data_IF_801638056362
#
_entry.id   IF_801638056362
#
_cell.length_a   1.000
_cell.length_b   1.000
_cell.length_c   1.000
_cell.angle_alpha   90.00
_cell.angle_beta   90.00
_cell.angle_gamma   90.00
#
_symmetry.space_group_name_H-M   'P 1'
#
loop_
_entity.id
_entity.type
_entity.pdbx_description
1 polymer ?
#
# COMPACT_ATOMS: atom_id res chain seq x y z
N UNK A 1 48.55 -12.30 -38.01
CA UNK A 1 49.40 -12.20 -39.30
C UNK A 1 48.47 -10.78 -40.23
N UNK A 2 49.21 -9.48 -39.77
CA UNK A 2 48.27 -8.25 -40.02
C UNK A 2 48.71 -8.06 -41.55
N UNK A 3 48.52 -7.05 -42.04
CA UNK A 3 49.17 -5.75 -42.47
C UNK A 3 48.05 -4.66 -42.14
N UNK A 4 48.48 -3.55 -41.39
CA UNK A 4 48.53 -2.29 -41.67
C UNK A 4 49.12 -1.36 -42.81
N UNK A 5 48.08 -0.49 -43.60
CA UNK A 5 49.00 0.56 -44.46
C UNK A 5 48.55 1.98 -44.18
N UNK A 6 49.22 3.01 -43.96
CA UNK A 6 49.61 4.24 -43.67
C UNK A 6 49.33 5.55 -44.75
N UNK A 7 48.92 6.58 -44.01
CA UNK A 7 49.61 7.95 -44.46
C UNK A 7 50.78 8.23 -45.39
N UNK A 8 50.45 9.24 -46.01
CA UNK A 8 50.70 10.71 -45.63
C UNK A 8 50.07 12.00 -46.46
N UNK A 9 50.31 13.46 -45.26
CA UNK A 9 49.58 14.75 -45.72
C UNK A 9 49.88 15.55 -46.47
N UNK A 10 49.25 16.45 -46.52
CA UNK A 10 49.78 18.35 -46.29
C UNK A 10 50.10 18.84 -47.86
N UNK A 11 50.47 20.10 -47.89
CA UNK A 11 49.64 21.56 -47.20
C UNK A 11 49.00 22.89 -48.60
N UNK A 12 48.45 23.65 -47.86
CA UNK A 12 48.52 24.67 -47.90
C UNK A 12 48.28 25.72 -48.99
N UNK A 13 47.63 26.72 -49.69
CA UNK A 13 47.47 27.98 -48.83
C UNK A 13 46.41 29.16 -49.03
N UNK A 14 45.45 29.67 -47.86
CA UNK A 14 44.83 31.04 -48.21
C UNK A 14 45.30 31.93 -48.81
N UNK A 15 45.34 33.16 -49.32
CA UNK A 15 44.17 34.59 -48.74
C UNK A 15 43.18 35.07 -49.57
N UNK A 16 42.42 35.77 -48.85
CA UNK A 16 41.87 37.45 -49.42
C UNK A 16 40.82 37.77 -48.21
N UNK A 17 40.77 39.50 -48.27
CA UNK A 17 39.90 40.27 -46.96
C UNK A 17 38.81 40.77 -47.77
N UNK A 18 38.52 41.19 -46.78
CA UNK A 18 37.53 42.27 -46.21
C UNK A 18 35.92 42.18 -46.28
N UNK A 19 34.67 42.98 -45.78
CA UNK A 19 34.74 43.93 -44.79
C UNK A 19 33.67 43.70 -43.96
N UNK A 20 33.95 43.73 -42.64
CA UNK A 20 32.58 44.31 -41.51
C UNK A 20 31.15 45.71 -42.05
N UNK A 21 30.20 44.93 -41.36
CA UNK A 21 29.87 46.08 -40.23
C UNK A 21 29.00 45.52 -39.22
N UNK A 22 29.61 45.16 -37.61
CA UNK A 22 28.57 45.53 -36.56
C UNK A 22 26.91 45.05 -36.08
N UNK A 23 26.50 44.21 -35.28
CA UNK A 23 25.83 44.38 -34.52
C UNK A 23 26.09 43.96 -33.09
N UNK A 24 25.47 45.30 -32.19
CA UNK A 24 25.81 45.28 -30.81
C UNK A 24 26.04 43.85 -29.85
N UNK A 25 26.38 44.20 -29.01
CA UNK A 25 26.38 43.11 -27.61
C UNK A 25 25.53 43.83 -27.09
N UNK A 26 23.98 42.76 -26.45
CA UNK A 26 23.16 43.28 -25.45
C UNK A 26 23.83 42.79 -24.04
N UNK A 27 23.89 43.24 -23.03
CA UNK A 27 24.04 43.01 -21.68
C UNK A 27 22.93 42.20 -20.75
N UNK A 28 23.72 41.45 -19.87
CA UNK A 28 23.20 40.65 -18.88
C UNK A 28 21.49 40.67 -18.67
N UNK A 29 20.53 39.49 -18.58
CA UNK A 29 19.62 39.25 -18.36
C UNK A 29 19.50 38.56 -17.35
N UNK A 30 19.42 39.00 -15.97
CA UNK A 30 19.38 38.86 -14.80
C UNK A 30 18.36 37.31 -14.74
N UNK A 31 18.38 36.19 -14.04
CA UNK A 31 17.74 35.23 -14.27
C UNK A 31 16.37 35.58 -12.94
N UNK A 32 15.08 35.47 -13.49
CA UNK A 32 14.13 35.80 -13.06
C UNK A 32 13.78 35.15 -12.37
N UNK A 33 13.31 36.27 -10.92
CA UNK A 33 12.58 35.29 -9.82
C UNK A 33 11.38 34.48 -9.89
N UNK A 34 12.13 33.20 -9.22
CA UNK A 34 11.50 32.09 -9.43
C UNK A 34 9.64 31.97 -8.75
N UNK A 35 8.88 32.27 -10.21
CA UNK A 35 7.85 32.41 -9.46
C UNK A 35 7.27 31.46 -8.32
N UNK A 36 7.12 32.35 -7.54
CA UNK A 36 5.94 31.60 -5.93
C UNK A 36 5.48 30.94 -6.53
N UNK A 37 5.11 29.42 -6.17
CA UNK A 37 3.81 28.88 -5.96
C UNK A 37 2.48 29.14 -6.11
N UNK A 38 1.45 28.78 -6.83
CA UNK A 38 0.67 29.21 -7.47
C UNK A 38 -0.81 29.21 -5.92
N UNK A 39 -1.37 30.21 -5.10
CA UNK A 39 -1.82 29.62 -3.97
C UNK A 39 -3.04 28.70 -4.39
N UNK A 40 -3.14 28.10 -5.48
CA UNK A 40 -4.64 27.11 -5.92
C UNK A 40 -3.70 25.64 -6.16
N UNK A 41 -2.49 25.62 -5.48
CA UNK A 41 -1.70 23.83 -5.90
C UNK A 41 -1.51 22.96 -4.73
N UNK A 42 -2.44 22.29 -4.91
CA UNK A 42 -2.49 21.03 -4.00
C UNK A 42 -1.55 20.68 -3.52
N UNK A 43 -0.93 20.45 -2.77
CA UNK A 43 0.31 19.55 -2.77
C UNK A 43 0.04 17.84 -2.43
N UNK A 44 0.34 16.84 -3.55
CA UNK A 44 0.05 15.81 -3.36
C UNK A 44 1.07 14.54 -3.43
N UNK A 45 1.27 14.51 -1.70
CA UNK A 45 2.70 13.63 -2.04
C UNK A 45 2.00 12.24 -2.26
N UNK A 46 2.98 10.85 -2.99
CA UNK A 46 2.83 9.94 -3.44
C UNK A 46 3.76 9.05 -2.68
N UNK A 47 3.29 7.91 -1.78
CA UNK A 47 3.81 7.10 -0.94
C UNK A 47 3.35 5.75 -1.49
N UNK A 48 4.56 5.05 -1.04
CA UNK A 48 4.16 3.26 -1.18
C UNK A 48 4.05 2.61 0.39
N UNK A 49 3.15 2.54 0.74
CA UNK A 49 2.73 1.59 1.76
C UNK A 49 3.62 0.12 2.32
N UNK A 50 3.85 -0.54 3.62
CA UNK A 50 4.10 -1.79 3.92
C UNK A 50 5.09 -2.06 3.00
N UNK A 51 6.62 -1.20 2.84
CA UNK A 51 7.82 -1.31 2.11
C UNK A 51 9.18 -0.46 2.25
N UNK A 52 9.96 -0.67 2.19
CA UNK A 52 10.80 0.37 2.23
C UNK A 52 11.83 0.72 0.72
N UNK A 53 11.27 -0.36 -0.47
CA UNK A 53 11.43 -0.08 -1.44
C UNK A 53 10.41 0.72 -2.28
N UNK A 54 10.69 1.63 -3.00
CA UNK A 54 9.60 2.29 -3.77
C UNK A 54 9.01 1.46 -5.36
N UNK A 55 9.94 0.04 -5.65
CA UNK A 55 8.85 -0.68 -6.41
C UNK A 55 8.50 -1.74 -5.31
N UNK A 56 8.15 -1.59 -4.39
CA UNK A 56 7.18 -2.80 -4.00
C UNK A 56 6.03 -1.92 -3.16
N UNK A 57 5.61 -2.53 -2.38
CA UNK A 57 4.73 -1.61 -1.45
C UNK A 57 3.14 -1.52 -1.95
N UNK A 58 1.81 -1.09 -1.21
CA UNK A 58 1.08 -0.89 -2.14
C UNK A 58 1.03 0.84 -1.85
N UNK A 59 0.63 1.68 -3.33
CA UNK A 59 0.61 3.02 -3.41
C UNK A 59 -0.72 3.68 -3.17
N UNK A 60 -0.46 4.86 -2.12
CA UNK A 60 -1.30 6.08 -1.90
C UNK A 60 -0.99 7.27 -2.12
N UNK A 61 -1.60 7.97 -2.61
CA UNK A 61 -1.76 9.53 -2.22
C UNK A 61 -1.95 9.95 -0.82
N UNK A 62 -1.31 11.00 -0.68
CA UNK A 62 -1.50 11.75 0.80
C UNK A 62 -1.78 13.57 0.69
N UNK A 63 -2.94 13.90 0.57
CA UNK A 63 -2.57 15.23 1.01
C UNK A 63 -2.68 15.79 2.53
N UNK A 64 -1.57 16.58 2.84
CA UNK A 64 -1.62 16.63 4.48
C UNK A 64 -2.23 17.99 4.83
N UNK A 65 -2.48 18.50 3.55
CA UNK A 65 -3.14 20.05 4.19
C UNK A 65 -4.87 20.06 2.90
N UNK A 66 -5.54 19.52 3.35
CA UNK A 66 -6.81 19.68 2.72
C UNK A 66 -8.05 20.42 3.15
N UNK A 67 -7.83 20.89 4.25
CA UNK A 67 -8.65 22.40 4.78
C UNK A 67 -9.06 22.79 3.28
N UNK A 68 -10.46 23.06 3.66
CA UNK A 68 -12.01 23.55 2.99
C UNK A 68 -11.71 22.69 1.42
N UNK A 69 -11.02 22.07 1.31
CA UNK A 69 -11.24 21.29 -0.11
C UNK A 69 -12.66 20.97 0.47
N UNK A 70 -13.32 20.46 -1.20
CA UNK A 70 -14.98 19.97 -0.76
C UNK A 70 -14.79 18.35 -1.63
N UNK A 71 -15.74 17.91 -1.68
CA UNK A 71 -15.93 16.45 -1.84
C UNK A 71 -15.70 16.24 -3.44
N UNK A 72 -15.89 16.99 -4.18
CA UNK A 72 -15.97 17.04 -5.76
C UNK A 72 -14.26 17.67 -6.17
N UNK A 73 -13.82 17.84 -4.92
CA UNK A 73 -11.79 18.43 -5.43
C UNK A 73 -11.71 17.73 -4.95
N UNK A 74 -11.62 16.53 -3.61
CA UNK A 74 -11.02 15.71 -2.93
C UNK A 74 -11.06 14.30 -3.96
N UNK A 75 -12.13 14.62 -5.05
CA UNK A 75 -12.41 12.95 -5.78
C UNK A 75 -11.57 13.26 -6.92
N UNK A 76 -11.34 14.90 -7.42
CA UNK A 76 -11.10 14.95 -8.70
C UNK A 76 -9.43 14.87 -8.43
N UNK A 77 -8.87 15.25 -7.36
CA UNK A 77 -7.20 14.95 -6.76
C UNK A 77 -7.25 13.72 -6.81
N UNK A 78 -7.97 12.81 -6.13
CA UNK A 78 -7.79 11.48 -6.05
C UNK A 78 -7.73 10.12 -7.76
N UNK A 79 -8.83 11.09 -8.58
CA UNK A 79 -8.70 10.49 -9.72
C UNK A 79 -7.56 10.87 -10.65
N UNK A 80 -7.06 11.94 -10.56
CA UNK A 80 -5.51 12.27 -10.48
C UNK A 80 -4.51 11.46 -10.65
N UNK A 81 -4.34 11.25 -9.22
CA UNK A 81 -3.51 10.75 -8.45
C UNK A 81 -3.94 9.14 -9.15
N UNK A 82 -4.86 8.43 -9.10
CA UNK A 82 -5.26 7.13 -10.18
C UNK A 82 -4.41 6.10 -9.11
N UNK A 83 -4.20 6.40 -7.79
CA UNK A 83 -3.84 4.82 -7.56
C UNK A 83 -5.46 4.66 -6.46
N UNK A 84 -4.80 3.56 -5.94
CA UNK A 84 -6.18 3.34 -5.53
C UNK A 84 -7.20 3.67 -4.34
N UNK A 85 -6.34 4.50 -3.23
CA UNK A 85 -6.97 5.27 -2.53
C UNK A 85 -5.43 6.63 -2.58
N UNK A 86 -6.45 7.85 -2.43
CA UNK A 86 -5.59 8.95 -1.59
C UNK A 86 -6.42 9.17 -0.48
N UNK A 87 -5.45 9.68 0.54
CA UNK A 87 -5.93 10.24 1.97
C UNK A 87 -5.58 11.79 1.77
N UNK A 88 -6.41 12.18 2.58
CA UNK A 88 -7.14 13.84 2.67
C UNK A 88 -6.86 13.93 4.46
N UNK A 89 -6.35 15.19 5.03
CA UNK A 89 -6.03 15.62 6.20
C UNK A 89 -6.97 17.01 6.36
N UNK A 90 -8.05 16.86 6.65
CA UNK A 90 -9.15 17.83 6.11
C UNK A 90 -9.51 19.07 7.10
N UNK A 91 -8.26 18.24 8.78
CA UNK A 91 -8.26 19.25 9.77
C UNK A 91 -7.09 18.53 10.81
N UNK A 92 -6.68 19.75 11.62
CA UNK A 92 -5.28 19.26 11.80
C UNK A 92 -5.48 19.85 13.36
N UNK A 93 -4.84 19.12 14.74
CA UNK A 93 -4.27 19.83 15.72
C UNK A 93 -3.11 19.37 16.08
N UNK A 94 -1.70 19.83 15.16
CA UNK A 94 -0.38 19.08 15.22
C UNK A 94 0.06 19.48 16.52
N UNK A 95 -0.26 20.34 17.44
CA UNK A 95 0.32 20.17 18.67
C UNK A 95 -0.19 19.24 19.56
N UNK A 96 -1.84 18.80 19.30
CA UNK A 96 -2.64 17.41 19.92
C UNK A 96 -1.82 15.94 19.46
N UNK A 97 -1.72 16.36 18.27
CA UNK A 97 -1.29 15.69 16.93
C UNK A 97 -2.55 14.59 16.88
N UNK A 98 -3.87 15.19 16.38
CA UNK A 98 -4.94 14.97 15.83
C UNK A 98 -5.24 15.21 14.64
N UNK A 99 -5.75 14.51 13.74
CA UNK A 99 -6.05 15.02 12.13
C UNK A 99 -7.30 14.16 12.16
N UNK A 100 -8.25 14.58 11.10
CA UNK A 100 -9.60 14.51 10.62
C UNK A 100 -8.87 13.85 9.04
N UNK A 101 -9.43 12.45 8.96
CA UNK A 101 -8.87 12.23 7.66
C UNK A 101 -10.23 11.61 6.40
N UNK A 102 -9.58 11.80 6.02
CA UNK A 102 -10.79 11.32 4.69
C UNK A 102 -10.25 10.70 3.62
N UNK A 103 -10.65 9.59 2.57
CA UNK A 103 -10.15 8.88 1.65
C UNK A 103 -11.02 8.90 0.25
N UNK A 104 -10.38 8.73 -0.59
CA UNK A 104 -10.62 8.93 -2.15
C UNK A 104 -10.51 7.66 -2.88
N UNK A 105 -10.58 6.71 -3.42
CA UNK A 105 -10.63 5.99 -4.56
C UNK A 105 -11.03 7.23 -5.41
N UNK A 106 -10.41 6.73 -6.54
CA UNK A 106 -11.04 7.77 -8.30
C UNK A 106 -12.01 7.61 -8.45
N UNK A 107 -13.09 7.25 -7.95
CA UNK A 107 -14.67 6.75 -8.08
C UNK A 107 -15.34 7.31 -6.73
N UNK A 108 -14.87 6.65 -5.86
CA UNK A 108 -15.70 7.55 -4.23
C UNK A 108 -14.92 7.21 -3.19
N UNK A 109 -15.69 8.48 -2.43
CA UNK A 109 -14.90 7.98 -0.89
C UNK A 109 -15.02 6.84 -0.59
N UNK A 110 -14.51 6.41 0.44
CA UNK A 110 -14.59 5.14 1.24
C UNK A 110 -13.91 5.32 2.83
N UNK A 111 -14.92 4.54 3.59
CA UNK A 111 -14.43 4.89 4.57
C UNK A 111 -13.29 4.87 5.53
N UNK A 112 -12.79 4.12 4.98
CA UNK A 112 -11.28 3.45 5.77
C UNK A 112 -10.61 2.90 4.54
N UNK A 113 -9.21 3.42 4.69
CA UNK A 113 -7.99 2.45 3.98
C UNK A 113 -6.41 2.40 4.55
N UNK A 114 -6.18 1.22 4.93
CA UNK A 114 -5.10 0.79 5.94
C UNK A 114 -3.68 1.40 5.38
N UNK A 115 -3.82 1.06 4.06
CA UNK A 115 -2.50 1.41 3.57
C UNK A 115 -1.92 3.31 3.69
N UNK A 116 -3.18 3.45 2.78
CA UNK A 116 -3.36 5.11 2.92
C UNK A 116 -3.13 5.69 4.31
N UNK A 117 -3.65 5.42 5.36
CA UNK A 117 -3.38 5.73 6.76
C UNK A 117 -2.47 5.51 7.06
N UNK A 118 -1.01 4.19 7.09
CA UNK A 118 -0.03 4.22 7.55
C UNK A 118 0.91 5.18 6.09
N UNK A 119 0.64 5.69 5.40
CA UNK A 119 1.35 6.18 4.62
C UNK A 119 0.97 7.99 4.94
N UNK A 120 -0.24 7.99 5.38
CA UNK A 120 -0.42 9.66 5.95
C UNK A 120 0.09 9.28 7.47
N UNK A 121 0.28 8.37 8.28
CA UNK A 121 1.18 8.43 9.42
C UNK A 121 2.48 8.79 9.14
N UNK A 122 3.22 8.23 8.26
CA UNK A 122 4.76 8.03 8.02
C UNK A 122 4.53 9.14 7.52
N UNK A 123 4.31 9.96 6.70
CA UNK A 123 4.47 11.72 6.00
C UNK A 123 3.99 12.47 7.27
N UNK A 124 3.23 12.48 8.10
CA UNK A 124 3.18 13.09 9.72
C UNK A 124 4.26 13.18 10.62
N UNK A 125 4.74 11.77 10.30
CA UNK A 125 6.02 11.58 11.67
C UNK A 125 7.29 11.94 10.58
N UNK A 126 7.41 11.55 9.23
CA UNK A 126 8.90 12.37 8.87
C UNK A 126 8.97 14.01 9.07
N UNK A 127 7.80 15.20 8.93
CA UNK A 127 7.44 16.03 8.98
C UNK A 127 7.65 16.65 10.42
N UNK A 128 6.65 15.62 11.55
CA UNK A 128 6.41 16.67 12.90
C UNK A 128 7.63 15.33 13.54
N UNK A 129 8.00 14.74 13.62
CA UNK A 129 8.41 13.79 14.61
C UNK A 129 7.59 12.55 14.85
N UNK A 130 8.00 11.64 15.30
CA UNK A 130 7.50 10.00 15.75
C UNK A 130 7.04 10.04 16.85
N UNK A 131 5.77 9.43 17.24
CA UNK A 131 4.77 9.19 18.49
C UNK A 131 3.23 8.91 17.87
N UNK A 132 2.84 8.63 19.24
CA UNK A 132 1.18 8.48 18.86
C UNK A 132 0.64 9.15 17.99
N UNK A 133 -0.40 8.95 17.15
CA UNK A 133 -1.09 9.99 16.24
C UNK A 133 -2.55 9.49 16.32
N UNK A 134 -3.43 10.37 16.17
CA UNK A 134 -4.97 10.18 16.63
C UNK A 134 -5.63 10.47 15.27
N UNK A 135 -6.16 10.16 14.33
CA UNK A 135 -6.77 9.91 13.61
C UNK A 135 -8.46 9.79 13.33
N UNK A 136 -9.10 10.99 13.25
CA UNK A 136 -10.49 10.53 13.04
C UNK A 136 -10.88 10.66 11.39
N UNK A 137 -11.83 9.19 11.63
CA UNK A 137 -12.02 9.09 10.19
C UNK A 137 -13.61 8.40 9.85
N UNK A 138 -14.62 8.43 9.10
CA UNK A 138 -15.78 8.46 8.68
C UNK A 138 -16.10 6.68 9.56
N UNK A 139 -14.85 5.94 9.41
CA UNK A 139 -15.01 4.29 9.84
C UNK A 139 -14.78 4.64 11.89
N UNK A 140 -14.66 5.81 12.28
CA UNK A 140 -14.04 6.44 13.60
C UNK A 140 -13.04 6.46 14.27
N UNK A 141 -12.27 6.50 15.39
CA UNK A 141 -11.55 7.24 15.79
C UNK A 141 -9.86 5.71 15.38
N UNK A 142 -9.23 6.30 15.15
CA UNK A 142 -8.11 5.21 14.72
C UNK A 142 -6.65 5.52 15.58
N UNK A 143 -6.52 4.65 16.39
CA UNK A 143 -4.94 5.15 16.59
C UNK A 143 -3.58 4.84 15.86
N UNK A 144 -2.81 5.51 15.79
CA UNK A 144 -1.74 5.06 14.96
C UNK A 144 0.09 5.51 15.66
N UNK A 145 0.35 4.48 16.34
CA UNK A 145 1.80 4.47 16.70
C UNK A 145 3.02 4.68 15.34
N UNK A 146 3.48 5.92 15.93
CA UNK A 146 5.06 5.66 14.64
C UNK A 146 6.42 5.61 15.94
N UNK A 147 7.19 5.16 14.95
CA UNK A 147 8.62 4.85 15.57
C UNK A 147 9.76 5.36 14.81
N UNK A 148 11.08 5.81 14.59
CA UNK A 148 11.96 5.11 13.92
C UNK A 148 12.51 4.01 14.59
N UNK A 149 13.07 3.49 13.11
CA UNK A 149 13.95 1.48 12.91
C UNK A 149 14.29 2.06 11.82
N UNK A 150 16.00 2.00 12.41
CA UNK A 150 16.84 2.04 11.16
C UNK A 150 16.90 3.36 10.61
N UNK A 151 16.57 4.30 10.93
CA UNK A 151 15.81 5.47 10.29
C UNK A 151 14.98 5.81 9.38
N UNK A 152 14.07 4.48 9.53
CA UNK A 152 12.98 4.86 8.49
C UNK A 152 11.69 4.71 9.87
N UNK A 153 10.59 5.29 9.37
CA UNK A 153 9.30 5.65 9.92
C UNK A 153 8.68 4.34 9.52
N UNK A 154 8.35 3.58 11.06
CA UNK A 154 7.41 2.34 11.06
C UNK A 154 5.52 3.51 11.49
N UNK A 155 5.14 2.50 10.84
CA UNK A 155 4.02 3.56 11.21
C UNK A 155 2.82 1.75 12.07
N UNK A 156 2.30 1.78 13.28
CA UNK A 156 1.41 0.75 13.42
C UNK A 156 0.30 1.08 13.76
N UNK A 157 -0.72 0.59 13.19
CA UNK A 157 -2.21 0.73 13.33
C UNK A 157 -2.65 -0.39 14.44
N UNK A 158 -3.79 -0.01 15.16
CA UNK A 158 -4.10 -0.81 16.09
C UNK A 158 -5.98 -0.93 15.55
N UNK A 159 -6.23 -2.53 15.36
CA UNK A 159 -7.43 -2.59 14.80
C UNK A 159 -8.56 -2.29 15.73
N UNK A 160 -9.35 -2.23 15.01
CA UNK A 160 -10.84 -2.88 16.17
C UNK A 160 -10.95 -4.47 16.97
N UNK A 161 -11.18 -4.39 18.03
CA UNK A 161 -11.70 -6.13 17.95
C UNK A 161 -11.82 -6.73 17.16
N UNK A 162 -10.52 -8.14 16.65
CA UNK A 162 -10.37 -8.92 15.92
C UNK A 162 -10.93 -10.14 16.21
N UNK A 163 -12.48 -10.98 15.55
CA UNK A 163 -12.21 -12.36 15.67
C UNK A 163 -12.20 -12.78 14.61
N UNK A 164 -12.95 -14.04 14.67
CA UNK A 164 -13.20 -15.21 13.53
C UNK A 164 -13.85 -16.26 14.16
N UNK A 165 -15.03 -16.60 12.75
CA UNK A 165 -15.45 -17.94 13.02
C UNK A 165 -15.12 -19.33 11.60
N UNK A 166 -15.51 -20.40 11.73
CA UNK A 166 -15.77 -21.39 10.82
C UNK A 166 -16.42 -21.13 9.65
N UNK A 167 -15.73 -20.60 8.90
CA UNK A 167 -16.45 -21.34 7.23
C UNK A 167 -17.50 -22.14 6.82
N UNK A 168 -18.80 -21.99 6.54
CA UNK A 168 -19.45 -23.18 6.19
C UNK A 168 -19.22 -23.49 4.69
N UNK A 169 -19.19 -24.86 4.51
CA UNK A 169 -18.67 -25.54 3.41
C UNK A 169 -19.79 -24.63 2.19
N UNK A 170 -21.08 -24.09 2.33
CA UNK A 170 -21.71 -23.21 1.27
C UNK A 170 -21.24 -21.89 1.41
N UNK A 171 -19.63 -21.54 1.70
CA UNK A 171 -19.20 -20.68 1.81
C UNK A 171 -17.21 -20.80 0.99
N UNK A 172 -16.82 -22.26 1.74
CA UNK A 172 -15.66 -22.62 0.87
C UNK A 172 -15.75 -23.62 -0.34
N UNK A 173 -16.90 -24.22 -0.50
CA UNK A 173 -16.99 -24.76 -1.75
C UNK A 173 -17.06 -23.96 -3.12
N UNK A 174 -17.96 -23.03 -3.12
CA UNK A 174 -18.04 -22.20 -4.35
C UNK A 174 -16.84 -21.56 -4.24
N UNK A 175 -16.20 -20.52 -3.07
CA UNK A 175 -14.82 -19.98 -3.20
C UNK A 175 -13.89 -21.11 -3.58
N UNK A 176 -14.13 -22.35 -3.68
CA UNK A 176 -12.43 -23.54 -4.23
C UNK A 176 -12.84 -23.17 -5.70
N UNK A 177 -14.01 -23.76 -6.24
CA UNK A 177 -14.39 -23.50 -7.31
C UNK A 177 -14.27 -22.37 -8.26
N UNK A 178 -14.15 -20.81 -7.38
CA UNK A 178 -14.30 -19.90 -8.18
C UNK A 178 -12.42 -19.40 -7.88
N UNK A 179 -11.71 -20.17 -7.29
CA UNK A 179 -10.58 -20.10 -6.96
C UNK A 179 -9.79 -21.27 -8.08
N UNK A 180 -10.31 -22.03 -8.59
CA UNK A 180 -10.11 -23.62 -9.35
C UNK A 180 -9.54 -24.50 -8.47
N UNK A 181 -9.57 -24.49 -7.16
CA UNK A 181 -9.24 -25.49 -6.44
C UNK A 181 -9.83 -26.45 -5.88
N UNK A 182 -9.54 -27.33 -5.17
CA UNK A 182 -10.33 -28.49 -3.97
C UNK A 182 -9.46 -28.19 -3.07
N UNK A 183 -10.36 -29.25 -2.03
CA UNK A 183 -10.39 -29.23 -0.64
C UNK A 183 -8.74 -29.78 -0.43
N UNK A 184 -8.83 -30.53 -1.36
CA UNK A 184 -6.70 -31.40 -1.26
C UNK A 184 -5.96 -30.12 -1.79
N UNK A 185 -6.23 -28.72 -2.12
CA UNK A 185 -5.18 -27.97 -2.05
C UNK A 185 -4.67 -27.30 -0.64
N UNK A 186 -5.72 -27.58 -0.03
CA UNK A 186 -5.51 -26.56 1.62
C UNK A 186 -5.19 -27.29 2.62
N UNK A 187 -4.46 -26.49 3.31
CA UNK A 187 -3.45 -26.60 5.06
C UNK A 187 -4.72 -27.14 5.93
N UNK A 188 -4.65 -28.24 6.11
CA UNK A 188 -5.50 -28.57 7.46
C UNK A 188 -5.75 -28.43 8.48
N UNK A 189 -4.01 -27.83 8.96
CA UNK A 189 -4.06 -27.15 10.56
C UNK A 189 -4.43 -25.68 10.40
N UNK A 190 -4.75 -25.53 8.95
CA UNK A 190 -5.13 -23.93 9.22
C UNK A 190 -7.04 -23.67 8.51
N UNK A 191 -7.84 -24.24 9.34
CA UNK A 191 -9.07 -24.42 8.73
C UNK A 191 -9.80 -23.08 7.91
N UNK A 192 -10.60 -23.06 7.13
CA UNK A 192 -11.26 -22.56 6.35
C UNK A 192 -12.04 -21.19 7.29
N UNK A 193 -12.01 -20.32 7.69
CA UNK A 193 -12.77 -18.93 8.65
C UNK A 193 -13.28 -17.50 7.40
N UNK A 194 -14.41 -17.34 8.07
CA UNK A 194 -14.17 -15.71 8.40
C UNK A 194 -13.30 -14.96 9.17
N UNK A 195 -12.93 -14.28 8.67
CA UNK A 195 -11.83 -13.72 9.99
C UNK A 195 -12.42 -11.78 9.68
N UNK A 196 -12.31 -11.10 11.11
CA UNK A 196 -12.68 -9.94 11.02
C UNK A 196 -12.08 -8.91 11.70
N UNK A 197 -11.29 -7.75 11.32
CA UNK A 197 -10.74 -6.84 11.46
C UNK A 197 -11.27 -5.26 11.02
N UNK A 198 -12.77 -5.01 11.10
CA UNK A 198 -13.40 -4.07 10.63
C UNK A 198 -14.00 -3.84 9.09
N UNK A 199 -13.92 -5.48 8.42
CA UNK A 199 -14.15 -5.61 7.35
C UNK A 199 -14.02 -7.49 7.64
N UNK A 200 -15.00 -8.00 6.53
CA UNK A 200 -14.79 -9.48 6.73
C UNK A 200 -14.45 -9.70 5.57
N UNK A 201 -13.18 -10.82 5.54
CA UNK A 201 -12.11 -11.69 5.29
C UNK A 201 -12.71 -13.49 4.93
N UNK A 202 -12.58 -13.82 3.76
CA UNK A 202 -12.90 -15.41 3.84
C UNK A 202 -11.30 -15.64 3.96
N UNK A 203 -10.99 -16.57 5.26
CA UNK A 203 -9.37 -16.80 4.83
C UNK A 203 -8.99 -18.35 4.78
N UNK A 204 -8.16 -18.44 3.60
CA UNK A 204 -7.95 -19.96 3.13
C UNK A 204 -6.79 -20.09 3.27
N UNK A 205 -6.41 -20.96 3.98
CA UNK A 205 -4.56 -21.93 3.80
C UNK A 205 -4.39 -22.77 2.89
N UNK A 206 -3.68 -22.91 2.16
CA UNK A 206 -3.00 -23.81 0.93
C UNK A 206 -1.55 -24.39 1.35
N UNK A 207 -1.64 -25.64 0.72
CA UNK A 207 -0.30 -26.40 1.00
C UNK A 207 1.21 -26.32 0.71
N UNK A 208 1.07 -25.32 -0.49
CA UNK A 208 1.91 -25.10 -1.66
C UNK A 208 2.27 -23.76 -2.13
N UNK A 209 3.17 -23.49 -1.96
CA UNK A 209 3.86 -21.45 -2.39
C UNK A 209 3.42 -21.67 -3.87
N UNK A 210 3.87 -23.07 -4.26
CA UNK A 210 3.23 -22.30 -5.93
C UNK A 210 1.99 -22.34 -6.32
N UNK A 211 1.25 -23.31 -5.65
CA UNK A 211 -0.29 -22.93 -5.97
C UNK A 211 -1.30 -21.40 -5.44
N UNK A 212 -0.12 -21.18 -4.56
CA UNK A 212 -0.66 -19.66 -4.28
C UNK A 212 -0.18 -18.74 -5.28
N UNK A 213 1.38 -19.27 -5.72
CA UNK A 213 2.09 -18.33 -6.66
C UNK A 213 1.22 -18.32 -8.00
N UNK A 214 0.55 -19.20 -8.55
CA UNK A 214 -0.06 -19.59 -9.67
C UNK A 214 -1.85 -19.35 -9.35
N UNK A 215 -2.03 -18.84 -8.69
CA UNK A 215 -3.55 -18.09 -8.44
C UNK A 215 -4.18 -17.51 -9.78
N UNK A 216 -5.04 -18.13 -10.43
CA UNK A 216 -5.85 -17.74 -11.25
C UNK A 216 -7.21 -18.29 -10.91
N UNK A 217 -8.60 -17.48 -11.04
CA UNK A 217 -9.48 -17.75 -10.50
C UNK A 217 -10.90 -16.72 -11.37
N UNK A 218 -11.74 -17.20 -11.35
CA UNK A 218 -12.68 -16.92 -11.69
C UNK A 218 -13.19 -15.08 -11.14
N UNK A 219 -13.00 -14.26 -12.15
CA UNK A 219 -13.32 -12.61 -11.78
C UNK A 219 -14.28 -12.35 -11.07
N UNK A 220 -15.32 -12.98 -12.02
CA UNK A 220 -16.89 -12.44 -11.72
C UNK A 220 -17.80 -13.59 -10.81
N UNK A 221 -17.14 -14.90 -10.68
CA UNK A 221 -17.96 -15.80 -9.48
C UNK A 221 -17.45 -15.38 -8.42
N UNK A 222 -16.31 -14.90 -8.07
CA UNK A 222 -15.10 -14.42 -7.00
C UNK A 222 -16.49 -13.36 -6.09
N UNK A 223 -16.47 -12.01 -7.43
CA UNK A 223 -17.37 -10.99 -6.87
C UNK A 223 -18.30 -11.27 -6.49
N UNK A 224 -19.39 -12.07 -7.26
CA UNK A 224 -20.68 -12.37 -7.42
C UNK A 224 -20.77 -13.20 -5.39
N UNK A 225 -19.38 -14.09 -5.04
CA UNK A 225 -19.62 -14.76 -4.00
C UNK A 225 -19.49 -13.49 -3.15
N UNK A 226 -18.66 -12.82 -2.98
CA UNK A 226 -18.05 -11.92 -1.73
C UNK A 226 -19.20 -11.29 -1.76
N UNK A 227 -19.83 -10.57 -2.87
CA UNK A 227 -20.78 -9.38 -2.89
C UNK A 227 -21.87 -10.00 -1.74
N UNK A 228 -21.79 -11.24 -2.20
CA UNK A 228 -23.25 -12.24 -1.09
C UNK A 228 -22.74 -12.67 0.40
N UNK A 229 -21.72 -12.34 0.53
CA UNK A 229 -21.19 -12.68 2.04
C UNK A 229 -20.66 -11.66 2.47
N UNK A 230 -20.65 -10.24 1.59
CA UNK A 230 -20.22 -8.88 2.69
C UNK A 230 -18.63 -9.27 2.54
N UNK A 231 -17.92 -10.31 2.18
CA UNK A 231 -16.45 -10.16 2.13
C UNK A 231 -16.02 -9.22 1.28
N UNK A 232 -14.85 -8.58 1.81
CA UNK A 232 -13.78 -7.58 1.39
C UNK A 232 -12.60 -8.09 0.45
N UNK A 233 -11.98 -9.27 0.90
CA UNK A 233 -11.22 -9.94 0.20
C UNK A 233 -11.65 -11.03 0.72
N UNK A 234 -10.66 -12.33 -0.38
CA UNK A 234 -10.26 -13.59 0.23
C UNK A 234 -8.71 -13.62 0.55
N UNK A 235 -8.48 -13.70 1.79
CA UNK A 235 -7.21 -13.89 1.95
C UNK A 235 -6.66 -15.72 2.40
N UNK A 236 -5.54 -15.46 0.95
CA UNK A 236 -4.91 -16.38 0.69
C UNK A 236 -3.77 -16.53 1.76
N UNK A 237 -3.62 -17.49 1.82
CA UNK A 237 -2.05 -17.68 2.82
C UNK A 237 -1.50 -19.29 2.79
N UNK A 238 0.01 -18.96 2.36
CA UNK A 238 0.27 -20.19 2.71
C UNK A 238 2.09 -19.85 3.85
N UNK A 239 2.07 -21.10 4.80
CA UNK A 239 2.75 -20.87 6.11
C UNK A 239 4.37 -21.48 5.55
N UNK A 240 5.18 -20.45 5.51
CA UNK A 240 6.40 -21.25 5.47
C UNK A 240 6.85 -22.53 5.91
N UNK A 241 6.65 -22.55 7.00
CA UNK A 241 7.28 -23.21 7.81
C UNK A 241 6.23 -24.06 8.89
N UNK A 242 5.80 -25.42 9.58
CA UNK A 242 4.87 -25.51 10.57
C UNK A 242 4.82 -24.66 11.82
N UNK A 243 6.49 -24.76 12.38
CA UNK A 243 6.85 -24.11 13.37
C UNK A 243 7.14 -22.69 13.13
N UNK A 244 7.20 -21.68 12.20
CA UNK A 244 7.26 -20.17 12.22
C UNK A 244 5.82 -19.88 11.87
N UNK A 245 5.53 -18.37 12.31
CA UNK A 245 4.74 -17.51 12.07
C UNK A 245 5.08 -16.46 10.66
N UNK A 246 5.43 -17.17 9.35
CA UNK A 246 5.81 -16.36 8.42
C UNK A 246 5.07 -16.79 7.40
N UNK A 247 4.26 -16.13 6.52
CA UNK A 247 3.06 -16.33 5.90
C UNK A 247 3.51 -15.53 4.88
N UNK A 248 3.25 -16.16 3.63
CA UNK A 248 3.02 -15.64 2.05
C UNK A 248 1.55 -15.33 1.94
N UNK A 249 1.41 -14.45 1.09
CA UNK A 249 -0.56 -13.67 1.20
C UNK A 249 -0.19 -13.37 0.01
N UNK A 250 -1.85 -13.71 -0.50
CA UNK A 250 -2.83 -12.59 -1.81
C UNK A 250 -4.05 -12.80 -1.48
N UNK A 251 -4.48 -11.75 -1.49
CA UNK A 251 -5.80 -11.03 -1.28
C UNK A 251 -6.06 -10.65 -2.68
N UNK A 252 -7.31 -11.38 -3.55
CA UNK A 252 -8.07 -11.36 -4.49
C UNK A 252 -8.87 -10.07 -4.01
N UNK A 253 -9.48 -9.46 -4.98
CA UNK A 253 -10.33 -8.17 -4.48
C UNK A 253 -11.20 -7.71 -5.37
N UNK A 254 -11.85 -8.61 -6.02
CA UNK A 254 -12.49 -8.14 -7.24
C UNK A 254 -13.60 -6.90 -6.71
N UNK A 255 -14.25 -7.09 -5.47
CA UNK A 255 -15.06 -6.15 -4.97
C UNK A 255 -14.63 -4.85 -4.93
N UNK A 256 -13.28 -4.60 -5.49
CA UNK A 256 -12.81 -3.09 -5.12
C UNK A 256 -12.58 -2.87 -6.85
N UNK A 257 -12.69 -3.81 -7.75
CA UNK A 257 -12.64 -3.72 -9.19
C UNK A 257 -11.24 -4.22 -9.92
N UNK A 258 -10.37 -4.40 -8.88
CA UNK A 258 -9.05 -4.88 -9.44
C UNK A 258 -9.09 -6.23 -8.95
N UNK A 259 -8.16 -7.03 -9.77
CA UNK A 259 -7.51 -8.63 -9.38
C UNK A 259 -7.17 -8.61 -7.84
N UNK A 260 -6.28 -7.61 -7.85
CA UNK A 260 -5.54 -8.38 -6.56
C UNK A 260 -5.46 -6.85 -6.01
N UNK A 261 -5.32 -6.98 -4.23
CA UNK A 261 -4.70 -6.47 -3.62
C UNK A 261 -3.19 -6.51 -3.12
N UNK A 262 -2.08 -5.13 -3.38
CA UNK A 262 -0.79 -5.76 -3.35
C UNK A 262 -0.42 -5.93 -1.69
N UNK A 263 -0.97 -5.05 -1.19
CA UNK A 263 -0.73 -4.90 0.71
C UNK A 263 -2.04 -4.77 1.48
N UNK A 264 -2.84 -6.09 2.45
CA UNK A 264 -3.82 -5.84 2.84
C UNK A 264 -3.98 -5.50 4.06
N UNK A 265 -3.88 -4.46 4.85
CA UNK A 265 -3.73 -3.85 6.09
C UNK A 265 -4.82 -5.16 6.86
N UNK A 266 -5.95 -4.53 6.27
CA UNK A 266 -7.44 -5.25 7.15
C UNK A 266 -7.48 -6.71 7.05
N UNK A 267 -6.97 -7.35 6.22
CA UNK A 267 -7.40 -9.15 6.45
C UNK A 267 -5.69 -9.49 6.99
N UNK A 268 -4.47 -9.28 7.12
CA UNK A 268 -3.08 -9.25 7.70
C UNK A 268 -4.24 -9.04 9.57
N UNK A 269 -4.76 -7.78 9.83
CA UNK A 269 -5.37 -8.27 11.45
C UNK A 269 -6.28 -8.69 11.30
N UNK A 270 -7.40 -9.25 10.47
CA UNK A 270 -8.42 -10.30 10.73
C UNK A 270 -7.06 -11.51 10.80
N UNK A 271 -6.56 -11.81 10.01
CA UNK A 271 -5.41 -13.52 10.29
C UNK A 271 -5.04 -13.05 11.61
N UNK A 272 -4.16 -12.16 12.34
CA UNK A 272 -3.92 -12.06 13.64
C UNK A 272 -5.09 -12.86 14.47
N UNK A 273 -6.27 -11.94 14.43
CA UNK A 273 -7.24 -12.87 15.06
C UNK A 273 -7.79 -14.34 15.02
N UNK A 274 -7.67 -14.19 13.40
CA UNK A 274 -7.78 -16.11 13.52
C UNK A 274 -6.53 -17.14 13.89
N UNK A 275 -5.33 -16.44 13.99
CA UNK A 275 -4.41 -17.22 14.57
C UNK A 275 -4.96 -17.50 16.00
N UNK A 276 -4.81 -16.34 16.68
CA UNK A 276 -5.41 -16.08 18.12
C UNK A 276 -6.76 -17.22 18.52
N UNK A 277 -8.15 -16.80 17.46
CA UNK A 277 -9.37 -18.20 17.75
C UNK A 277 -9.03 -19.75 17.62
N UNK A 278 -7.86 -19.72 16.53
CA UNK A 278 -7.40 -21.51 16.42
C UNK A 278 -6.61 -21.87 17.94
N UNK A 279 -6.48 -20.63 18.95
CA UNK A 279 -5.44 -21.36 19.94
C UNK A 279 -3.88 -21.46 19.61
N UNK A 280 -3.55 -20.68 18.53
CA UNK A 280 -2.03 -20.72 17.96
C UNK A 280 -1.10 -19.38 18.50
N UNK A 281 -1.86 -18.97 19.24
CA UNK A 281 -1.37 -17.40 20.14
C UNK A 281 -1.30 -18.04 21.72
N UNK A 282 -0.38 -17.99 22.47
CA UNK A 282 -0.93 -18.77 23.85
C UNK A 282 0.32 -17.55 24.54
N UNK A 283 1.21 -16.81 23.72
CA UNK A 283 2.20 -15.86 24.68
C UNK A 283 1.73 -14.63 23.37
N UNK A 284 2.35 -13.27 23.74
CA UNK A 284 2.84 -12.40 22.62
C UNK A 284 3.39 -12.74 21.55
N UNK A 285 2.79 -12.44 20.21
CA UNK A 285 3.69 -12.97 18.78
C UNK A 285 3.65 -12.48 18.03
N UNK A 286 4.49 -12.09 17.28
CA UNK A 286 4.56 -11.37 15.85
C UNK A 286 5.00 -12.16 14.67
N UNK A 287 3.76 -12.19 14.44
CA UNK A 287 3.60 -12.51 12.79
C UNK A 287 3.84 -11.91 11.36
N UNK A 288 4.73 -12.58 10.33
CA UNK A 288 5.05 -11.92 9.44
C UNK A 288 4.62 -12.60 8.10
N UNK A 289 3.67 -11.20 7.49
CA UNK A 289 3.11 -11.42 6.25
C UNK A 289 3.52 -10.88 5.16
N UNK A 290 4.27 -11.56 3.95
CA UNK A 290 4.66 -11.08 3.05
C UNK A 290 3.47 -11.06 1.87
N UNK A 291 3.01 -10.20 1.05
CA UNK A 291 2.04 -10.16 -0.12
C UNK A 291 2.99 -9.17 -1.33
N UNK A 292 2.01 -9.58 -1.85
CA UNK A 292 1.88 -8.62 -3.37
C UNK A 292 3.52 -8.99 -4.10
N UNK A 293 4.26 -10.13 -3.62
CA UNK A 293 5.75 -10.66 -4.06
C UNK A 293 5.31 -11.08 -5.57
N UNK A 294 4.30 -11.81 -5.96
CA UNK A 294 3.55 -12.44 -7.49
C UNK A 294 3.15 -11.06 -8.17
N UNK A 295 2.43 -10.41 -7.43
CA UNK A 295 2.48 -9.28 -8.30
C UNK A 295 3.78 -8.41 -8.59
N UNK A 296 5.15 -8.84 -8.04
CA UNK A 296 5.85 -7.32 -8.71
C UNK A 296 6.04 -6.27 -7.66
N UNK A 297 5.28 -6.27 -6.65
CA UNK A 297 5.05 -5.42 -5.42
C UNK A 297 4.92 -5.81 -4.06
N UNK A 298 6.25 -6.64 -3.55
CA UNK A 298 6.56 -7.22 -2.40
C UNK A 298 6.27 -6.24 -1.28
N UNK A 299 5.39 -7.03 -0.31
CA UNK A 299 5.04 -5.83 0.73
C UNK A 299 5.11 -6.66 1.86
N UNK A 300 5.46 -5.98 3.10
CA UNK A 300 6.31 -6.80 4.33
C UNK A 300 4.76 -5.74 5.51
N UNK A 301 4.12 -6.97 6.59
CA UNK A 301 2.77 -6.76 7.21
C UNK A 301 3.59 -7.47 8.59
N UNK A 302 3.67 -6.78 9.80
CA UNK A 302 3.95 -7.00 10.77
C UNK A 302 2.46 -7.03 11.75
N UNK A 303 2.13 -8.45 12.26
CA UNK A 303 1.02 -8.66 12.93
C UNK A 303 1.55 -8.45 14.51
N UNK A 304 1.38 -7.92 15.44
CA UNK A 304 1.25 -8.14 16.15
C UNK A 304 0.37 -8.54 16.93
N UNK A 305 -0.17 -9.91 17.69
CA UNK A 305 -0.89 -10.66 18.30
C UNK A 305 -1.01 -10.92 19.84
N UNK A 306 -1.49 -10.48 20.38
CA UNK A 306 -1.44 -10.96 22.12
C UNK A 306 -2.77 -11.84 22.11
N UNK A 307 -2.69 -12.61 23.49
CA UNK A 307 -3.75 -13.49 23.70
C UNK A 307 -4.60 -12.87 24.16
N UNK A 308 -4.63 -12.39 25.40
CA UNK A 308 -5.62 -11.19 25.92
C UNK A 308 -5.99 -9.66 25.08
N UNK A 309 -5.48 -9.68 24.38
CA UNK A 309 -6.38 -8.50 23.70
C UNK A 309 -6.95 -8.49 22.68
N UNK A 310 -8.14 -8.28 22.47
CA UNK A 310 -8.80 -8.61 21.46
C UNK A 310 -8.43 -8.19 20.04
N UNK A 311 -7.68 -6.63 20.49
CA UNK A 311 -7.13 -6.11 19.24
C UNK A 311 -5.85 -6.67 18.74
N UNK A 312 -5.76 -6.03 17.34
CA UNK A 312 -4.47 -6.99 16.36
C UNK A 312 -3.54 -5.53 15.75
N UNK A 313 -2.42 -5.41 15.99
CA UNK A 313 -1.43 -4.39 15.80
C UNK A 313 -1.03 -4.57 14.12
N UNK A 314 -0.66 -3.55 13.31
CA UNK A 314 0.15 -4.23 12.27
C UNK A 314 0.81 -2.72 11.60
N UNK A 315 1.88 -3.36 11.70
CA UNK A 315 2.71 -2.38 11.78
C UNK A 315 3.61 -2.92 10.31
N UNK A 316 3.81 -1.37 9.22
CA UNK A 316 4.38 -1.17 7.98
C UNK A 316 5.23 0.25 8.05
N UNK A 317 6.47 0.10 6.77
CA UNK A 317 7.08 1.32 6.65
C UNK A 317 6.32 1.63 5.31
N UNK A 318 6.25 2.95 5.38
CA UNK A 318 6.14 3.81 3.67
C UNK A 318 7.19 4.75 3.14
N UNK A 319 7.58 4.52 1.81
CA UNK A 319 7.85 5.25 0.97
C UNK A 319 7.78 6.21 0.36
N UNK A 320 8.30 7.37 0.32
CA UNK A 320 8.29 8.41 -1.22
C UNK A 320 8.24 8.01 -2.45
N UNK A 321 7.06 8.12 -3.22
CA UNK A 321 7.58 7.45 -4.54
C UNK A 321 7.93 8.84 -5.62
N UNK A 322 8.41 8.83 -5.97
CA UNK A 322 9.65 9.72 -7.03
C UNK A 322 8.24 10.52 -7.96
N UNK A 323 8.19 11.78 -8.05
CA UNK A 323 6.90 12.34 -8.56
C UNK A 323 7.38 11.91 -10.15
N UNK A 324 5.94 11.35 -10.61
CA UNK A 324 6.49 11.29 -12.14
C UNK A 324 6.82 12.18 -13.25
#
# INVERSE_FOLDING_TARGET
>A
MTPQTTSPAGPNPLPHTAESPHIAESPDALPSPGALPSPDRIEVLRYSAFTADPAGGNPAGVVLDAEGLDDARMLAVAAEVGYSETAFVTAHDTAARRYRLRYFSPRAEVAFCGHATIATAVALASRNGTGELLFETPAGEIRVGTSLDDGLVRATLTSVPAHSHPARDTQVEPALRALRWSRDDLDTGLPPHVAFAGNDHLVLAVRSREQLAALDYDFDALHALMRRHGWTTVHLVHREAADRFDFHARDPFPVGGVVEDPATGAAAAAFGGYLRALGLVTEPLRVHIRQGEDMGRPSDLYVDVHPDDPRVRVTGQAVPLPAP
#
